data_IF_946533777334
#
_entry.id   IF_946533777334
#
_cell.length_a   1.000
_cell.length_b   1.000
_cell.length_c   1.000
_cell.angle_alpha   90.00
_cell.angle_beta   90.00
_cell.angle_gamma   90.00
#
_symmetry.space_group_name_H-M   'P 1'
#
loop_
_entity.id
_entity.type
_entity.pdbx_description
1 polymer ?
#
# COMPACT_ATOMS: atom_id res chain seq x y z
N UNK A 1 -2.62 3.58 -11.33
CA UNK A 1 -1.67 2.94 -10.59
C UNK A 1 -0.59 3.65 -9.38
N UNK A 2 -0.03 3.39 -8.70
CA UNK A 2 0.82 4.16 -7.72
C UNK A 2 1.89 3.92 -8.04
N UNK A 3 2.67 5.18 -8.53
CA UNK A 3 3.55 5.59 -9.17
C UNK A 3 4.93 6.19 -8.15
N UNK A 4 4.76 6.30 -7.08
CA UNK A 4 5.31 6.56 -5.75
C UNK A 4 4.88 6.68 -4.68
N UNK A 5 5.50 6.61 -3.47
CA UNK A 5 4.87 6.40 -2.40
C UNK A 5 5.58 8.23 -1.23
N UNK A 6 5.12 8.33 -0.58
CA UNK A 6 5.75 9.43 0.61
C UNK A 6 5.85 8.87 1.98
N UNK A 7 7.26 8.66 2.55
CA UNK A 7 7.55 8.45 4.24
C UNK A 7 7.63 9.97 5.20
N UNK A 8 6.91 9.99 5.86
CA UNK A 8 6.92 11.22 6.63
C UNK A 8 8.42 10.92 7.86
N UNK A 9 9.22 11.67 7.61
CA UNK A 9 10.73 11.65 8.63
C UNK A 9 10.41 12.52 9.06
N UNK A 10 11.94 12.83 10.34
CA UNK A 10 12.00 14.10 10.96
C UNK A 10 12.77 14.83 10.19
N UNK A 11 13.82 14.42 8.92
CA UNK A 11 14.75 15.66 8.53
C UNK A 11 14.46 14.16 7.20
N UNK A 12 14.59 14.86 6.35
CA UNK A 12 14.20 14.70 4.61
C UNK A 12 15.76 14.36 4.14
N UNK A 13 16.35 15.26 4.53
CA UNK A 13 18.28 15.22 4.19
C UNK A 13 18.97 14.07 4.41
N UNK A 14 18.71 14.50 5.69
CA UNK A 14 19.53 13.05 6.35
C UNK A 14 18.56 11.69 5.74
N UNK A 15 17.54 11.50 5.68
CA UNK A 15 16.95 10.38 5.75
C UNK A 15 17.34 9.75 4.11
N UNK A 16 17.35 11.01 3.09
CA UNK A 16 17.84 10.86 1.64
C UNK A 16 19.45 9.58 2.19
N UNK A 17 20.25 11.18 2.64
CA UNK A 17 22.10 10.94 2.47
C UNK A 17 22.22 9.61 2.97
N UNK A 18 21.32 8.85 4.09
CA UNK A 18 21.55 7.64 4.89
C UNK A 18 21.00 6.49 3.58
N UNK A 19 19.94 6.95 3.38
CA UNK A 19 19.28 5.78 2.33
C UNK A 19 20.59 5.47 1.30
N UNK A 20 21.06 6.64 0.90
CA UNK A 20 22.09 6.88 -0.39
C UNK A 20 23.93 6.38 0.06
N UNK A 21 23.74 5.97 1.10
CA UNK A 21 24.99 6.28 1.87
C UNK A 21 24.78 4.16 1.88
N UNK A 22 23.91 3.91 2.08
CA UNK A 22 23.69 2.62 2.08
C UNK A 22 23.16 1.85 0.63
N UNK A 23 23.28 2.92 -0.37
CA UNK A 23 23.24 1.71 -1.83
C UNK A 23 22.06 2.31 -2.74
N UNK A 24 21.31 3.07 -2.03
CA UNK A 24 20.17 3.44 -2.82
C UNK A 24 20.33 4.29 -3.48
N UNK A 25 19.66 4.11 -5.24
CA UNK A 25 19.61 5.40 -6.11
C UNK A 25 19.23 6.90 -6.15
N UNK A 26 19.53 7.76 -6.01
CA UNK A 26 19.03 8.92 -5.95
C UNK A 26 17.97 9.30 -7.42
N UNK A 27 17.64 9.97 -7.28
CA UNK A 27 16.18 10.43 -8.48
C UNK A 27 16.56 11.58 -8.29
N UNK A 28 17.15 12.07 -9.70
CA UNK A 28 17.67 13.43 -9.64
C UNK A 28 16.84 13.75 -11.07
N UNK A 29 15.75 13.33 -11.61
CA UNK A 29 15.13 13.55 -12.61
C UNK A 29 13.97 14.42 -12.41
N UNK A 30 13.80 15.69 -13.72
CA UNK A 30 12.38 16.50 -13.79
C UNK A 30 10.91 16.06 -13.21
N UNK A 31 10.93 14.91 -13.21
CA UNK A 31 9.42 14.30 -13.32
C UNK A 31 8.90 13.98 -12.01
N UNK A 32 9.32 14.86 -10.87
CA UNK A 32 9.08 14.67 -9.47
C UNK A 32 7.85 15.33 -9.14
N UNK A 33 6.77 14.63 -8.41
CA UNK A 33 5.06 15.55 -7.85
C UNK A 33 5.69 16.05 -6.82
N UNK A 34 6.42 15.83 -6.03
CA UNK A 34 7.63 16.76 -5.11
C UNK A 34 8.52 17.60 -5.19
N UNK A 35 8.48 18.73 -4.59
CA UNK A 35 10.25 19.21 -4.46
C UNK A 35 10.91 18.96 -3.71
N UNK A 36 11.17 17.44 -3.28
CA UNK A 36 11.51 16.58 -1.89
C UNK A 36 12.39 15.43 -1.90
N UNK A 37 13.30 15.52 -1.75
CA UNK A 37 14.37 14.32 -1.73
C UNK A 37 13.85 13.21 -2.02
N UNK A 38 13.95 12.40 -3.22
CA UNK A 38 13.83 11.05 -3.44
C UNK A 38 14.95 10.08 -3.98
N UNK A 39 14.15 8.79 -3.90
CA UNK A 39 15.10 8.01 -4.20
C UNK A 39 14.27 6.88 -5.36
N UNK A 40 15.02 6.37 -5.97
CA UNK A 40 14.10 4.99 -6.84
C UNK A 40 13.86 3.99 -5.73
N UNK A 41 12.48 3.39 -6.07
CA UNK A 41 12.26 2.31 -5.48
C UNK A 41 11.26 1.36 -5.86
N UNK A 42 10.74 0.90 -6.00
CA UNK A 42 10.21 -0.92 -6.29
C UNK A 42 9.42 -0.35 -7.90
N UNK A 43 10.06 -1.70 -8.75
CA UNK A 43 9.94 -1.14 -10.22
C UNK A 43 9.91 0.24 -10.73
N UNK A 44 10.99 1.21 -10.34
CA UNK A 44 11.20 2.55 -10.77
C UNK A 44 10.38 3.69 -10.10
N UNK A 45 9.16 3.01 -9.64
CA UNK A 45 8.12 4.14 -8.72
C UNK A 45 9.50 5.30 -7.85
N UNK A 46 8.66 6.69 -7.13
CA UNK A 46 9.69 7.46 -6.36
C UNK A 46 9.31 7.09 -5.15
N UNK A 47 10.05 6.80 -3.76
CA UNK A 47 9.93 7.07 -2.88
C UNK A 47 10.51 8.16 -2.37
N UNK A 48 9.74 9.01 -2.03
CA UNK A 48 9.99 10.68 -1.20
C UNK A 48 9.99 10.61 0.45
N UNK A 49 10.83 11.62 0.87
CA UNK A 49 11.26 12.25 2.11
C UNK A 49 10.58 13.40 2.25
N UNK A 50 9.11 12.59 3.11
CA UNK A 50 8.85 14.08 3.73
C UNK A 50 8.91 14.14 5.42
N UNK A 51 9.07 15.82 5.56
CA UNK A 51 9.46 16.31 6.73
C UNK A 51 8.06 17.33 7.28
N UNK A 52 7.63 17.77 6.11
CA UNK A 52 6.85 18.86 6.06
C UNK A 52 5.63 18.45 6.50
N UNK A 53 4.64 18.12 7.47
CA UNK A 53 3.65 17.67 7.66
C UNK A 53 2.92 18.30 9.21
N UNK A 54 1.89 17.82 10.00
CA UNK A 54 1.17 18.71 10.80
C UNK A 54 1.60 19.94 11.08
N UNK A 55 2.54 20.12 12.44
CA UNK A 55 2.41 21.52 12.78
C UNK A 55 3.47 22.22 11.66
N UNK A 56 3.88 21.90 11.18
CA UNK A 56 4.87 21.95 10.26
C UNK A 56 4.52 22.42 8.58
N UNK A 57 2.61 22.23 8.42
CA UNK A 57 2.39 22.39 7.58
C UNK A 57 2.30 21.12 6.52
N UNK A 58 2.25 21.27 5.26
CA UNK A 58 1.95 20.61 4.20
C UNK A 58 2.79 20.40 3.10
N UNK A 59 3.57 19.08 2.50
CA UNK A 59 3.74 19.10 1.43
C UNK A 59 3.98 19.42 0.21
N UNK A 60 2.32 19.60 0.39
CA UNK A 60 1.85 20.53 -1.18
C UNK A 60 1.45 21.89 -1.33
N UNK A 61 1.76 22.52 -0.09
CA UNK A 61 1.49 23.87 -0.64
C UNK A 61 2.26 24.64 -1.61
N UNK A 62 3.47 24.18 -1.56
CA UNK A 62 4.26 24.73 -2.88
C UNK A 62 4.06 24.12 -4.00
N UNK A 63 3.21 23.28 -4.50
CA UNK A 63 3.79 22.64 -5.70
C UNK A 63 2.48 22.65 -6.18
N UNK A 64 1.56 22.46 -5.42
CA UNK A 64 -0.31 22.49 -5.56
C UNK A 64 -0.65 23.61 -5.45
N UNK A 65 -1.57 23.64 -6.07
CA UNK A 65 -2.66 25.04 -6.18
C UNK A 65 -3.62 24.21 -5.67
N UNK A 66 -4.65 25.25 -4.79
CA UNK A 66 -6.04 24.78 -4.15
C UNK A 66 -6.90 24.88 -4.91
N UNK A 67 -7.81 23.98 -5.71
CA UNK A 67 -8.89 24.54 -6.58
C UNK A 67 -10.19 24.87 -5.62
N UNK A 68 -10.75 26.25 -5.38
CA UNK A 68 -11.62 26.56 -5.07
C UNK A 68 -12.12 26.71 -3.62
N UNK A 69 -13.06 27.21 -2.97
CA UNK A 69 -12.70 27.44 -1.50
C UNK A 69 -12.47 25.81 -0.98
N UNK A 70 -11.33 25.40 -1.01
CA UNK A 70 -10.34 24.23 -1.02
C UNK A 70 -11.18 24.09 0.95
N UNK A 71 -11.57 23.16 1.36
CA UNK A 71 -11.34 22.57 2.76
C UNK A 71 -10.32 21.55 2.70
N UNK A 72 -9.01 22.29 3.27
CA UNK A 72 -7.91 20.71 3.35
C UNK A 72 -8.44 19.78 4.23
N UNK A 73 -9.30 19.55 5.06
CA UNK A 73 -9.91 18.53 5.99
C UNK A 73 -11.59 18.21 5.25
N UNK A 74 -11.86 18.20 4.56
CA UNK A 74 -13.15 17.62 4.15
C UNK A 74 -13.62 16.24 5.19
N UNK A 75 -14.80 16.43 5.59
CA UNK A 75 -15.57 15.15 5.81
C UNK A 75 -15.14 13.89 5.12
N UNK A 76 -14.67 12.98 5.74
CA UNK A 76 -14.08 11.50 4.67
C UNK A 76 -15.45 10.22 5.15
N UNK A 77 -15.33 9.58 4.74
CA UNK A 77 -15.88 8.01 5.17
C UNK A 77 -15.52 7.42 5.89
N UNK A 78 -14.60 7.91 7.24
CA UNK A 78 -14.60 7.21 8.01
C UNK A 78 -12.79 6.52 7.77
N UNK A 79 -12.56 6.76 6.70
CA UNK A 79 -11.08 6.41 7.33
C UNK A 79 -10.06 7.21 7.47
N UNK A 80 -9.03 6.65 8.69
CA UNK A 80 -8.40 7.46 9.54
C UNK A 80 -6.56 7.18 9.49
N UNK A 81 -6.53 5.95 8.68
CA UNK A 81 -4.85 5.55 8.59
C UNK A 81 -5.01 4.84 7.27
N UNK A 82 -3.15 4.94 6.77
CA UNK A 82 -2.77 4.07 5.66
C UNK A 82 -2.35 2.07 6.80
N UNK A 83 -3.10 1.35 6.42
CA UNK A 83 -2.27 0.12 7.11
C UNK A 83 -1.40 -0.01 6.49
N UNK A 84 -1.11 -1.00 4.66
CA UNK A 84 -0.51 -0.80 4.20
C UNK A 84 -0.54 -1.09 2.69
N UNK A 85 0.75 -1.12 2.29
CA UNK A 85 0.99 -0.95 0.81
C UNK A 85 1.38 -2.12 0.18
N UNK A 86 0.43 -2.71 -0.39
CA UNK A 86 0.71 -4.33 -1.03
C UNK A 86 1.59 -4.16 -1.86
N UNK A 87 2.92 -4.63 -2.11
CA UNK A 87 3.75 -4.93 -3.41
C UNK A 87 3.93 -6.15 -3.88
N UNK A 88 3.66 -6.26 -5.56
CA UNK A 88 3.74 -7.57 -6.48
C UNK A 88 4.88 -7.25 -7.40
N UNK A 89 5.74 -8.47 -6.83
CA UNK A 89 6.56 -8.25 -7.27
C UNK A 89 6.97 -9.61 -8.10
N UNK A 90 7.65 -9.49 -9.15
CA UNK A 90 8.34 -10.52 -9.65
C UNK A 90 8.86 -12.14 -9.49
N UNK A 91 8.68 -13.00 -10.15
CA UNK A 91 9.09 -14.21 -9.28
C UNK A 91 10.74 -13.93 -9.04
N UNK A 92 11.16 -14.57 -8.08
CA UNK A 92 13.10 -14.54 -8.10
C UNK A 92 12.96 -12.78 -7.01
N UNK A 93 12.25 -12.41 -7.16
CA UNK A 93 12.28 -10.75 -6.71
C UNK A 93 12.24 -10.35 -5.36
N UNK A 94 11.64 -11.24 -4.68
CA UNK A 94 11.54 -11.06 -2.98
C UNK A 94 11.98 -10.89 -2.37
N UNK A 95 13.57 -11.59 -2.09
CA UNK A 95 14.49 -11.24 -1.62
C UNK A 95 15.21 -10.12 -1.94
N UNK A 96 15.47 -9.52 -3.16
CA UNK A 96 15.97 -8.70 -3.89
C UNK A 96 14.87 -7.13 -3.05
N UNK A 97 13.93 -7.03 -3.02
CA UNK A 97 13.00 -6.06 -2.22
C UNK A 97 12.75 -6.33 -1.03
N UNK A 98 13.10 -7.53 -0.20
CA UNK A 98 13.20 -7.86 1.16
C UNK A 98 14.51 -6.98 1.68
N UNK A 99 15.98 -6.99 0.77
CA UNK A 99 16.75 -6.49 1.30
C UNK A 99 17.04 -5.21 1.00
N UNK A 100 16.60 -4.54 0.10
CA UNK A 100 16.21 -3.28 -0.38
C UNK A 100 15.64 -2.55 1.34
N UNK A 101 14.57 -3.40 1.55
CA UNK A 101 14.11 -2.44 2.86
C UNK A 101 14.72 -2.59 4.21
N UNK A 102 15.19 -4.07 3.99
CA UNK A 102 16.08 -4.17 5.65
C UNK A 102 17.41 -3.25 5.59
N UNK A 103 18.11 -3.78 4.41
CA UNK A 103 19.29 -2.54 4.57
C UNK A 103 18.87 -1.44 4.32
N UNK A 104 17.94 -0.56 3.83
CA UNK A 104 18.09 0.97 3.79
C UNK A 104 17.32 1.43 4.97
N UNK A 105 16.64 1.05 5.85
CA UNK A 105 15.28 0.94 6.58
C UNK A 105 15.18 0.50 7.74
N UNK A 106 15.93 -0.45 7.91
CA UNK A 106 15.62 -1.39 8.86
C UNK A 106 14.60 -2.14 9.43
N UNK A 107 13.59 -2.25 8.00
CA UNK A 107 12.53 -3.12 8.25
C UNK A 107 13.15 -4.71 8.68
N UNK A 108 11.70 -5.11 9.35
CA UNK A 108 12.05 -6.53 10.03
C UNK A 108 10.59 -7.15 9.59
N UNK A 109 11.11 -8.54 8.82
CA UNK A 109 9.70 -9.66 8.86
C UNK A 109 8.85 -9.86 9.88
N UNK A 110 7.29 -9.92 9.56
CA UNK A 110 6.18 -9.88 10.64
C UNK A 110 5.63 -11.63 10.34
N UNK A 111 5.56 -11.50 9.17
CA UNK A 111 5.37 -12.88 9.13
C UNK A 111 5.77 -13.05 7.37
N UNK A 112 5.33 -14.50 7.13
CA UNK A 112 5.89 -15.20 5.78
C UNK A 112 4.67 -16.07 6.01
N UNK A 113 3.98 -16.14 4.12
CA UNK A 113 2.97 -17.16 4.27
C UNK A 113 3.34 -17.64 2.77
N UNK A 114 3.21 -19.20 2.92
CA UNK A 114 3.24 -19.54 1.34
C UNK A 114 1.88 -20.40 1.63
N UNK A 115 1.41 -19.48 0.57
CA UNK A 115 -0.12 -19.71 0.26
C UNK A 115 -0.04 -20.69 -0.93
N UNK A 116 -0.65 -22.35 -0.96
CA UNK A 116 -1.34 -22.95 -2.03
C UNK A 116 -2.54 -23.18 -2.28
N UNK A 117 -2.99 -22.47 -3.09
CA UNK A 117 -4.19 -22.78 -3.84
C UNK A 117 -4.62 -23.85 -4.89
N UNK A 118 -5.93 -24.27 -5.42
CA UNK A 118 -5.99 -25.35 -6.11
C UNK A 118 -5.80 -24.86 -7.53
N UNK A 119 -5.55 -23.35 -7.96
CA UNK A 119 -5.10 -23.59 -8.93
C UNK A 119 -4.48 -22.23 -9.20
N UNK A 120 -4.02 -21.71 -8.28
CA UNK A 120 -2.98 -20.69 -7.91
C UNK A 120 -2.40 -20.85 -6.85
N UNK A 121 -1.13 -20.14 -6.42
CA UNK A 121 -0.16 -19.77 -5.23
C UNK A 121 0.27 -18.49 -5.48
N UNK A 122 0.79 -17.89 -3.76
CA UNK A 122 1.49 -17.01 -3.84
C UNK A 122 2.29 -17.47 -2.64
N UNK A 123 3.94 -16.94 -2.45
CA UNK A 123 4.54 -16.81 -1.34
C UNK A 123 4.42 -14.94 -1.02
N UNK A 124 3.93 -14.74 0.60
CA UNK A 124 4.16 -13.19 0.93
C UNK A 124 4.83 -13.11 2.01
N UNK A 125 5.46 -11.84 1.94
CA UNK A 125 6.30 -11.29 3.32
C UNK A 125 5.95 -10.50 3.55
N UNK A 126 5.23 -10.43 4.88
CA UNK A 126 4.71 -8.97 5.53
C UNK A 126 5.86 -8.88 6.13
N UNK A 127 6.34 -7.07 5.52
CA UNK A 127 7.18 -6.74 6.49
C UNK A 127 6.86 -5.45 7.11
N UNK A 128 7.54 -4.53 8.05
CA UNK A 128 7.08 -3.39 8.65
C UNK A 128 8.39 -2.67 9.08
N UNK A 129 8.32 -1.40 9.06
CA UNK A 129 9.41 -0.48 9.43
C UNK A 129 9.54 -0.61 10.40
N UNK A 130 10.77 -0.07 11.44
CA UNK A 130 11.26 0.07 12.75
C UNK A 130 10.17 0.45 13.83
N UNK A 131 9.60 1.81 13.23
CA UNK A 131 8.34 2.15 14.33
C UNK A 131 6.84 1.54 13.90
N UNK A 132 6.89 0.44 13.56
CA UNK A 132 5.57 -0.36 13.24
C UNK A 132 4.60 0.48 12.08
N UNK A 133 4.78 1.85 11.65
CA UNK A 133 3.74 2.54 11.23
C UNK A 133 3.53 2.17 9.56
N UNK A 134 4.82 1.95 9.10
CA UNK A 134 5.09 1.48 7.82
C UNK A 134 4.59 -0.02 7.41
N UNK A 135 3.75 -0.62 6.73
CA UNK A 135 3.88 -1.95 6.32
C UNK A 135 3.66 -2.47 5.37
N UNK A 136 4.03 -3.20 4.74
CA UNK A 136 4.50 -3.95 3.21
C UNK A 136 4.52 -4.82 3.07
N UNK A 137 3.18 -6.05 2.30
CA UNK A 137 3.44 -7.29 2.16
C UNK A 137 4.18 -7.33 0.95
N UNK A 138 4.74 -8.36 0.42
CA UNK A 138 5.97 -8.65 -0.57
C UNK A 138 5.30 -9.96 -1.40
N UNK A 139 4.35 -9.54 -2.28
CA UNK A 139 4.11 -10.81 -3.28
C UNK A 139 4.70 -11.22 -4.31
N UNK A 140 4.72 -12.43 -4.20
CA UNK A 140 5.57 -13.32 -5.69
C UNK A 140 4.63 -14.32 -5.93
N UNK A 141 4.12 -14.77 -7.51
CA UNK A 141 3.73 -15.50 -7.51
C UNK A 141 5.01 -17.25 -7.83
N UNK A 142 3.65 -17.84 -7.23
CA UNK A 142 4.15 -19.11 -7.29
C UNK A 142 3.93 -20.06 -8.77
N UNK A 143 3.04 -19.30 -9.85
CA UNK A 143 2.64 -19.89 -10.95
C UNK A 143 2.21 -18.87 -12.10
N UNK A 144 1.71 -18.83 -13.21
CA UNK A 144 1.77 -18.14 -14.60
C UNK A 144 0.25 -17.50 -14.65
N UNK A 145 -0.38 -17.94 -13.71
CA UNK A 145 -2.25 -17.90 -13.99
C UNK A 145 -2.43 -16.72 -12.76
N UNK A 146 -1.91 -16.59 -11.39
CA UNK A 146 -2.11 -16.25 -10.81
C UNK A 146 -2.69 -14.32 -11.14
N UNK A 147 -3.20 -14.00 -10.15
CA UNK A 147 -3.46 -12.41 -10.24
C UNK A 147 -2.69 -11.33 -9.90
N UNK A 148 -1.40 -11.56 -9.16
CA UNK A 148 -0.08 -11.25 -9.40
C UNK A 148 0.38 -11.18 -10.94
N UNK A 149 0.83 -12.55 -11.27
CA UNK A 149 0.79 -12.09 -12.65
C UNK A 149 0.32 -11.51 -13.88
N UNK A 150 -1.01 -11.65 -13.56
CA UNK A 150 -2.31 -10.76 -14.35
C UNK A 150 -2.04 -9.04 -14.03
N UNK A 151 -1.31 -8.66 -13.06
CA UNK A 151 -0.93 -6.97 -12.37
C UNK A 151 0.35 -6.95 -12.84
N UNK A 152 1.63 -7.57 -13.03
CA UNK A 152 2.88 -7.59 -13.65
C UNK A 152 2.45 -7.25 -15.07
N UNK A 153 1.88 -8.00 -15.04
CA UNK A 153 1.70 -7.85 -16.89
C UNK A 153 0.95 -6.84 -17.13
N UNK A 154 -0.30 -6.14 -16.89
CA UNK A 154 -1.16 -4.93 -16.90
C UNK A 154 -0.27 -3.59 -16.47
N UNK A 155 0.42 -4.06 -15.75
CA UNK A 155 1.12 -2.48 -14.70
C UNK A 155 3.11 -2.48 -15.67
N UNK A 156 2.91 -3.68 -16.35
CA UNK A 156 4.16 -3.58 -16.60
C UNK A 156 5.61 -3.65 -15.81
N UNK A 157 5.70 -3.94 -14.90
CA UNK A 157 6.29 -3.65 -13.67
C UNK A 157 6.46 -4.23 -12.78
N UNK A 158 6.99 -4.50 -11.33
CA UNK A 158 6.50 -4.55 -10.21
C UNK A 158 6.46 -3.35 -9.75
N UNK A 159 5.65 -3.20 -8.50
CA UNK A 159 4.94 -1.84 -7.84
C UNK A 159 3.64 -2.51 -6.86
N UNK A 160 3.15 -1.45 -6.41
CA UNK A 160 2.05 -0.87 -5.10
C UNK A 160 0.59 -1.53 -6.34
N UNK A 161 0.48 -2.77 -5.72
CA UNK A 161 -1.38 -3.32 -5.99
C UNK A 161 -2.22 -3.04 -5.36
N UNK A 162 -2.24 -2.96 -4.50
CA UNK A 162 -3.18 -2.55 -3.71
C UNK A 162 -2.94 -1.47 -2.31
N UNK A 163 -3.75 -0.43 -2.09
CA UNK A 163 -3.61 0.30 -0.93
C UNK A 163 -4.92 -0.31 0.08
N UNK A 164 -4.33 -1.24 1.39
CA UNK A 164 -5.11 -0.67 2.26
C UNK A 164 -5.59 0.36 3.54
N UNK A 165 -6.50 0.70 3.85
CA UNK A 165 -7.14 1.69 4.68
C UNK A 165 -7.63 1.32 6.32
N UNK A 166 -7.48 1.75 7.11
CA UNK A 166 -8.58 1.39 8.25
C UNK A 166 -9.84 2.36 8.61
N UNK A 167 -10.37 1.70 9.11
CA UNK A 167 -12.02 1.82 9.43
C UNK A 167 -12.90 1.39 10.90
N UNK A 168 -13.10 2.45 11.50
CA UNK A 168 -14.29 1.45 12.81
C UNK A 168 -15.20 1.27 12.40
N UNK A 169 -15.76 1.52 11.36
CA UNK A 169 -17.04 1.04 10.75
C UNK A 169 -16.94 0.99 8.70
N UNK A 170 -16.57 -0.61 8.80
CA UNK A 170 -16.57 -1.01 7.63
C UNK A 170 -17.98 -1.07 6.87
N UNK A 171 -18.81 -1.36 7.28
CA UNK A 171 -20.13 -1.02 6.48
C UNK A 171 -20.65 0.21 6.27
N UNK A 172 -20.84 1.15 7.23
CA UNK A 172 -20.67 2.78 6.96
C UNK A 172 -20.02 3.57 5.69
N UNK A 173 -18.81 3.13 6.03
CA UNK A 173 -17.33 3.32 5.22
C UNK A 173 -18.13 3.00 3.50
N UNK A 174 -18.20 1.64 3.74
CA UNK A 174 -18.43 1.42 1.95
C UNK A 174 -19.81 1.60 1.62
N UNK A 175 -20.95 1.85 2.46
CA UNK A 175 -22.09 2.89 2.07
C UNK A 175 -22.16 3.65 1.71
N UNK A 176 -21.16 4.68 2.51
CA UNK A 176 -20.53 6.33 1.73
C UNK A 176 -19.67 6.10 0.63
N UNK A 177 -18.86 4.84 0.47
CA UNK A 177 -18.50 5.35 -0.78
C UNK A 177 -18.80 4.61 -2.06
N UNK A 178 -19.99 3.83 -2.52
CA UNK A 178 -20.98 3.36 -2.79
C UNK A 178 -21.99 4.47 -2.88
N UNK A 179 -22.21 5.57 -2.31
CA UNK A 179 -23.09 6.89 -2.40
C UNK A 179 -22.47 7.24 -3.49
N UNK A 180 -21.25 7.85 -3.03
CA UNK A 180 -20.00 8.85 -3.76
C UNK A 180 -19.99 8.23 -5.26
N UNK A 181 -20.50 6.91 -5.54
CA UNK A 181 -20.33 6.34 -6.87
C UNK A 181 -18.97 5.55 -7.10
N UNK A 182 -18.39 5.27 -6.03
CA UNK A 182 -17.40 4.21 -6.02
C UNK A 182 -18.06 3.05 -6.56
N UNK A 183 -17.75 2.28 -7.15
CA UNK A 183 -17.63 0.78 -7.87
C UNK A 183 -16.92 -0.15 -7.55
N UNK A 184 -17.34 -1.05 -6.68
CA UNK A 184 -16.70 -2.09 -5.72
C UNK A 184 -16.17 -3.29 -6.79
N UNK A 185 -15.29 -4.44 -6.42
CA UNK A 185 -15.33 -5.61 -6.99
C UNK A 185 -16.66 -6.23 -6.78
N UNK A 186 -17.36 -7.07 -7.59
CA UNK A 186 -17.92 -8.18 -7.30
C UNK A 186 -18.26 -8.74 -6.12
N UNK A 187 -18.98 -9.20 -5.08
CA UNK A 187 -18.95 -9.81 -3.64
C UNK A 187 -18.13 -11.18 -4.25
N UNK A 188 -17.84 -12.14 -3.14
CA UNK A 188 -18.09 -13.72 -3.47
C UNK A 188 -19.23 -14.16 -3.42
N UNK A 189 -19.09 -15.53 -4.12
CA UNK A 189 -20.24 -16.61 -4.16
C UNK A 189 -20.97 -16.44 -3.16
N UNK A 190 -22.46 -17.24 -2.90
CA UNK A 190 -23.23 -17.37 -2.34
C UNK A 190 -22.72 -18.20 -0.93
N UNK A 191 -22.63 -19.66 -1.57
CA UNK A 191 -21.74 -20.46 -1.08
C UNK A 191 -20.44 -19.81 0.13
N UNK A 192 -20.15 -18.40 -0.15
CA UNK A 192 -19.09 -17.95 1.13
C UNK A 192 -20.07 -17.57 2.55
N UNK A 193 -20.64 -17.30 2.01
CA UNK A 193 -21.74 -16.48 2.99
C UNK A 193 -22.72 -17.24 3.91
N UNK A 194 -23.21 -18.40 3.11
CA UNK A 194 -23.45 -19.69 3.65
C UNK A 194 -22.57 -20.27 4.53
N UNK A 195 -21.48 -20.50 4.38
CA UNK A 195 -19.99 -21.35 4.89
C UNK A 195 -19.32 -20.16 5.78
N UNK A 196 -19.71 -18.72 5.95
CA UNK A 196 -19.35 -17.98 7.16
C UNK A 196 -19.11 -18.36 8.33
N UNK A 197 -20.04 -18.87 9.13
CA UNK A 197 -20.44 -19.29 10.50
C UNK A 197 -19.52 -20.19 10.58
N UNK A 198 -19.35 -21.01 9.64
CA UNK A 198 -18.55 -22.61 9.95
C UNK A 198 -16.84 -21.94 10.15
N UNK A 199 -16.52 -21.10 9.20
CA UNK A 199 -15.09 -20.80 8.62
C UNK A 199 -14.71 -19.74 9.96
N UNK A 200 -15.77 -18.83 10.77
CA UNK A 200 -15.04 -17.93 11.61
C UNK A 200 -16.60 -18.00 12.40
N UNK A 201 -16.16 -19.43 13.63
CA UNK A 201 -16.93 -19.29 14.70
C UNK A 201 -17.17 -18.09 15.65
N UNK A 202 -18.18 -18.16 15.76
CA UNK A 202 -18.60 -16.61 16.76
C UNK A 202 -18.31 -15.58 16.59
N UNK A 203 -18.27 -15.28 15.26
CA UNK A 203 -18.46 -13.90 14.24
C UNK A 203 -20.45 -13.54 14.84
N UNK A 204 -20.92 -12.19 14.87
CA UNK A 204 -22.03 -11.40 15.34
C UNK A 204 -22.67 -10.60 13.86
N UNK A 205 -21.58 -11.19 12.84
CA UNK A 205 -21.82 -10.14 11.77
C UNK A 205 -23.25 -10.37 10.84
N UNK A 206 -24.11 -9.66 10.54
CA UNK A 206 -25.14 -10.10 9.80
C UNK A 206 -24.86 -10.11 8.30
N UNK A 207 -25.22 -11.83 7.93
CA UNK A 207 -25.23 -11.87 6.51
C UNK A 207 -25.73 -10.91 5.34
N UNK A 208 -26.83 -10.31 5.73
CA UNK A 208 -27.61 -9.64 5.04
C UNK A 208 -26.67 -8.41 4.40
N UNK A 209 -25.82 -8.12 5.59
CA UNK A 209 -25.07 -7.12 5.44
C UNK A 209 -23.92 -6.80 5.04
N UNK A 210 -23.03 -8.36 4.95
CA UNK A 210 -21.92 -8.51 4.17
C UNK A 210 -22.08 -8.95 2.50
N UNK A 211 -23.49 -9.07 2.57
CA UNK A 211 -23.85 -9.56 0.60
C UNK A 211 -23.52 -7.45 -0.01
N UNK A 212 -24.03 -6.96 1.03
CA UNK A 212 -24.92 -5.30 0.37
C UNK A 212 -23.16 -5.08 -0.09
#
# INVERSE_FOLDING_TARGET
>A
CAPSMAWRVVDADHAFKHAVSKGATPYEGDGKALDVPAIVGIGGSLLYFVEKYGDKGSAYENEFEWLGEANPKPEGVGFYFLDHLTHNVYRGNMDKWWAFYRELFGFTQIHFFDIEGKLTGLVSRAITSPCGKIRIPLNESTDDKSQIESYLKKYRGEGIQHIAVGTDGIYDATDKLAANGLKFMPGPPETYYEMSHERVQGHEEPIERMKK
#
